data_IF_680368381016
#
_entry.id   IF_680368381016
#
_cell.length_a   1.000
_cell.length_b   1.000
_cell.length_c   1.000
_cell.angle_alpha   90.00
_cell.angle_beta   90.00
_cell.angle_gamma   90.00
#
_symmetry.space_group_name_H-M   'P 1'
#
loop_
_entity.id
_entity.type
_entity.pdbx_description
1 polymer ?
#
# COMPACT_ATOMS: atom_id res chain seq x y z
N UNK A 1 -2.38 -23.87 50.84
CA UNK A 1 -1.95 -22.85 50.23
C UNK A 1 -2.61 -22.82 48.63
N UNK A 2 -2.94 -22.29 48.23
CA UNK A 2 -4.22 -22.01 47.28
C UNK A 2 -3.06 -21.64 45.88
N UNK A 3 -2.78 -22.31 45.03
CA UNK A 3 -2.25 -22.21 44.00
C UNK A 3 -2.67 -21.39 43.01
N UNK A 4 -2.96 -19.36 42.84
CA UNK A 4 -3.62 -19.21 41.99
C UNK A 4 -2.60 -19.25 40.35
N UNK A 5 -3.30 -20.26 40.01
CA UNK A 5 -3.21 -20.13 38.62
C UNK A 5 -3.45 -19.46 37.60
N UNK A 6 -2.52 -18.28 37.50
CA UNK A 6 -2.72 -17.35 36.68
C UNK A 6 -3.02 -17.70 34.98
N UNK A 7 -4.25 -17.78 34.67
CA UNK A 7 -5.15 -17.48 33.25
C UNK A 7 -4.82 -16.55 32.58
N UNK A 8 -3.32 -16.81 31.93
CA UNK A 8 -2.90 -16.24 30.94
C UNK A 8 -3.69 -16.17 29.54
N UNK A 9 -3.82 -15.71 28.77
CA UNK A 9 -5.07 -15.83 27.55
C UNK A 9 -3.81 -16.53 26.57
N UNK A 10 -3.85 -16.90 25.35
CA UNK A 10 -3.27 -17.62 24.55
C UNK A 10 -2.99 -15.66 23.63
N UNK A 11 -1.94 -15.87 22.89
CA UNK A 11 -1.91 -14.87 21.37
C UNK A 11 -3.33 -14.98 20.65
N UNK A 12 -3.57 -13.75 20.33
CA UNK A 12 -4.90 -13.70 19.12
C UNK A 12 -3.99 -14.17 17.80
N UNK A 13 -5.18 -14.98 17.35
CA UNK A 13 -4.28 -15.36 15.77
C UNK A 13 -5.94 -14.84 15.02
N UNK A 14 -5.90 -14.50 13.94
CA UNK A 14 -6.20 -14.11 12.99
C UNK A 14 -5.87 -14.44 11.67
N UNK A 15 -6.55 -14.92 10.32
CA UNK A 15 -6.07 -14.97 9.08
C UNK A 15 -6.92 -14.65 8.30
N UNK A 16 -6.57 -13.99 7.50
CA UNK A 16 -7.23 -12.79 6.73
C UNK A 16 -7.03 -13.85 5.27
N UNK A 17 -8.65 -13.88 4.42
CA UNK A 17 -8.61 -14.75 3.48
C UNK A 17 -9.54 -13.77 2.33
N UNK A 18 -8.87 -13.78 1.33
CA UNK A 18 -9.64 -12.65 0.03
C UNK A 18 -10.56 -13.72 -1.13
N UNK A 19 -11.09 -13.11 -1.82
CA UNK A 19 -11.16 -13.84 -3.21
C UNK A 19 -11.34 -12.70 -4.57
N UNK A 20 -10.30 -13.20 -5.22
CA UNK A 20 -10.10 -12.25 -6.25
C UNK A 20 -11.09 -12.78 -7.96
N UNK A 21 -12.08 -12.09 -8.25
CA UNK A 21 -12.76 -12.63 -9.29
C UNK A 21 -12.27 -12.23 -10.42
N UNK A 22 -11.55 -10.77 -10.65
CA UNK A 22 -11.51 -10.20 -11.84
C UNK A 22 -10.15 -10.48 -12.31
N UNK A 23 -9.64 -10.55 -13.67
CA UNK A 23 -8.43 -11.32 -14.52
C UNK A 23 -7.43 -9.37 -13.92
N UNK A 24 -8.31 -8.60 -13.96
CA UNK A 24 -7.56 -6.81 -13.43
C UNK A 24 -7.32 -7.09 -12.22
N UNK A 25 -7.49 -7.86 -11.22
CA UNK A 25 -7.21 -7.66 -9.97
C UNK A 25 -6.33 -8.71 -9.98
N UNK A 26 -6.50 -9.85 -10.15
CA UNK A 26 -5.97 -10.72 -10.33
C UNK A 26 -4.46 -10.58 -10.99
N UNK A 27 -4.37 -9.48 -12.20
CA UNK A 27 -2.89 -8.96 -12.65
C UNK A 27 -2.20 -8.21 -11.46
N UNK A 28 -2.60 -7.71 -10.96
CA UNK A 28 -2.00 -6.46 -10.19
C UNK A 28 -2.07 -6.89 -8.37
N UNK A 29 -1.95 -8.47 -8.57
CA UNK A 29 -2.23 -9.35 -7.48
C UNK A 29 -0.51 -10.34 -7.85
N UNK A 30 -0.44 -10.26 -8.91
CA UNK A 30 0.46 -11.87 -9.85
C UNK A 30 1.65 -11.07 -9.75
N UNK A 31 1.36 -9.90 -10.48
CA UNK A 31 2.04 -8.77 -11.40
C UNK A 31 2.72 -9.48 -12.85
N UNK A 32 4.23 -8.86 -12.94
CA UNK A 32 4.71 -9.44 -14.54
C UNK A 32 5.82 -9.93 -13.85
N UNK A 33 6.30 -10.91 -14.64
CA UNK A 33 7.79 -11.42 -14.23
C UNK A 33 8.70 -10.64 -15.46
N UNK A 34 9.83 -10.32 -15.31
CA UNK A 34 10.54 -9.74 -16.80
C UNK A 34 10.71 -10.89 -17.66
N UNK A 35 10.76 -11.01 -19.05
CA UNK A 35 10.55 -11.68 -19.89
C UNK A 35 12.49 -11.65 -20.18
N UNK A 36 13.14 -12.30 -20.48
CA UNK A 36 14.16 -12.39 -20.92
C UNK A 36 13.90 -12.13 -22.54
N UNK A 37 15.05 -11.41 -23.41
CA UNK A 37 14.81 -11.56 -25.02
C UNK A 37 15.30 -12.61 -25.12
N UNK A 38 14.23 -13.29 -25.93
CA UNK A 38 14.07 -14.24 -26.81
C UNK A 38 14.27 -13.87 -28.33
N UNK A 39 14.88 -13.75 -29.50
CA UNK A 39 15.19 -13.51 -30.77
C UNK A 39 14.87 -11.93 -31.32
N UNK A 40 14.03 -11.88 -31.58
CA UNK A 40 13.55 -10.07 -32.20
C UNK A 40 12.69 -9.56 -30.96
N UNK A 41 12.10 -10.13 -30.43
CA UNK A 41 11.02 -9.61 -29.36
C UNK A 41 11.67 -9.08 -28.32
N UNK A 42 11.56 -7.65 -27.96
CA UNK A 42 12.14 -6.89 -26.82
C UNK A 42 11.79 -6.88 -25.78
N UNK A 43 12.95 -7.53 -24.42
CA UNK A 43 12.73 -7.65 -23.04
C UNK A 43 12.07 -6.72 -22.17
N UNK A 44 10.72 -7.65 -22.25
CA UNK A 44 9.90 -7.17 -21.00
C UNK A 44 10.04 -6.68 -19.50
N UNK A 45 10.08 -5.55 -19.57
CA UNK A 45 10.33 -4.85 -17.90
C UNK A 45 9.38 -5.93 -17.41
N UNK A 46 10.00 -6.11 -16.34
CA UNK A 46 8.79 -6.59 -14.84
C UNK A 46 8.01 -5.34 -14.41
N UNK A 47 6.90 -6.32 -13.95
CA UNK A 47 5.85 -5.30 -13.09
C UNK A 47 5.52 -6.02 -12.27
N UNK A 48 5.93 -5.01 -10.84
CA UNK A 48 5.40 -5.49 -9.43
C UNK A 48 3.88 -6.14 -8.83
N UNK A 49 3.74 -7.16 -8.19
CA UNK A 49 2.64 -7.43 -7.73
C UNK A 49 2.28 -7.50 -6.31
N UNK A 50 1.00 -7.90 -5.57
CA UNK A 50 1.47 -7.26 -4.09
C UNK A 50 2.53 -8.25 -3.56
N UNK A 51 2.68 -9.54 -3.88
CA UNK A 51 3.63 -9.64 -2.78
C UNK A 51 5.11 -9.74 -2.87
N UNK A 52 5.26 -8.72 -4.07
CA UNK A 52 6.67 -8.35 -3.95
C UNK A 52 6.67 -6.83 -3.41
N UNK A 53 5.39 -6.10 -3.41
CA UNK A 53 4.59 -5.36 -2.53
C UNK A 53 4.99 -5.14 -1.07
N UNK A 54 4.74 -6.36 -0.60
CA UNK A 54 4.50 -6.43 1.09
C UNK A 54 6.00 -6.54 1.22
N UNK A 55 7.09 -7.55 0.45
CA UNK A 55 8.27 -7.75 0.62
C UNK A 55 8.35 -6.08 1.19
N UNK A 56 8.51 -4.92 0.13
CA UNK A 56 8.56 -4.03 0.02
C UNK A 56 8.16 -3.38 0.86
N UNK A 57 7.54 -2.98 1.68
CA UNK A 57 6.56 -2.28 2.72
C UNK A 57 7.07 -2.83 3.74
N UNK A 58 7.55 -4.07 4.01
CA UNK A 58 8.06 -4.73 5.53
C UNK A 58 9.28 -4.49 5.45
N UNK A 59 10.24 -4.01 4.74
CA UNK A 59 11.42 -3.30 4.51
C UNK A 59 11.60 -2.00 4.94
N UNK A 60 10.65 -1.38 4.25
CA UNK A 60 10.50 0.04 5.09
C UNK A 60 10.07 -0.24 6.37
N UNK A 61 9.10 -0.80 6.90
CA UNK A 61 8.64 -0.77 8.44
C UNK A 61 9.89 -1.25 9.00
N UNK A 62 10.78 -2.10 8.63
CA UNK A 62 11.54 -2.38 9.64
C UNK A 62 13.05 -1.21 9.55
N UNK A 63 12.72 -0.54 8.71
CA UNK A 63 14.07 0.46 8.38
C UNK A 63 13.21 1.80 9.84
N UNK A 64 12.09 1.75 9.52
CA UNK A 64 11.64 2.55 10.37
C UNK A 64 12.13 2.32 11.87
N UNK A 65 11.87 0.82 12.25
CA UNK A 65 11.67 0.48 13.42
C UNK A 65 13.46 0.33 14.00
N UNK A 66 14.22 0.52 13.17
CA UNK A 66 15.92 0.95 13.29
C UNK A 66 16.04 1.85 13.21
N UNK A 67 14.61 3.28 13.76
CA UNK A 67 15.52 4.76 13.99
C UNK A 67 15.39 5.53 12.76
N UNK A 68 15.76 5.02 11.53
CA UNK A 68 15.98 5.55 10.15
C UNK A 68 14.78 6.55 10.00
N UNK A 69 15.14 7.55 9.75
CA UNK A 69 14.41 8.94 9.49
C UNK A 69 13.69 8.46 8.16
N UNK A 70 14.81 8.21 6.98
CA UNK A 70 13.95 8.55 5.54
C UNK A 70 13.07 6.83 5.51
N UNK A 71 13.37 6.06 6.15
CA UNK A 71 12.03 4.87 6.29
C UNK A 71 10.79 5.40 6.76
N UNK A 72 10.98 6.63 7.83
CA UNK A 72 9.70 7.09 7.91
C UNK A 72 9.25 7.81 7.23
N UNK A 73 9.82 8.68 6.15
CA UNK A 73 9.38 9.93 4.88
C UNK A 73 8.55 8.78 4.18
N UNK A 74 9.06 7.56 4.00
CA UNK A 74 8.33 6.32 3.17
C UNK A 74 7.16 5.93 3.42
N UNK A 75 7.18 5.42 5.05
CA UNK A 75 5.71 5.03 5.43
C UNK A 75 5.27 5.95 5.64
N UNK A 76 5.20 7.57 5.96
CA UNK A 76 4.47 8.36 6.23
C UNK A 76 3.67 8.75 4.53
N UNK A 77 4.50 8.66 3.43
CA UNK A 77 4.58 8.71 1.69
C UNK A 77 3.26 7.78 1.41
N UNK A 78 3.84 6.51 1.57
CA UNK A 78 3.27 5.13 1.61
C UNK A 78 1.57 5.25 2.40
N UNK A 79 1.30 6.10 3.20
CA UNK A 79 -0.44 5.87 3.96
C UNK A 79 -0.98 7.05 3.47
N UNK A 80 -0.62 8.22 2.88
CA UNK A 80 -0.78 9.35 2.13
C UNK A 80 -1.48 8.56 1.14
N UNK A 81 -0.24 8.17 0.02
CA UNK A 81 -0.92 7.68 -1.51
C UNK A 81 -1.95 6.24 -1.20
N UNK A 82 -1.69 5.58 -0.14
CA UNK A 82 -3.16 4.46 0.08
C UNK A 82 -4.23 5.13 0.51
N UNK A 83 -3.98 6.48 1.41
CA UNK A 83 -5.08 6.61 1.38
C UNK A 83 -5.99 7.92 0.47
N UNK A 84 -5.15 8.69 -0.34
CA UNK A 84 -5.31 9.27 -1.85
C UNK A 84 -5.95 8.38 -2.76
N UNK A 85 -5.18 6.87 -2.84
CA UNK A 85 -5.74 6.11 -4.04
C UNK A 85 -7.47 5.12 -3.48
N UNK A 86 -7.27 5.36 -2.12
CA UNK A 86 -8.70 4.77 -1.30
C UNK A 86 -9.77 5.85 -1.68
N UNK A 87 -9.39 7.16 -1.68
CA UNK A 87 -10.60 8.39 -1.72
C UNK A 87 -10.80 8.31 -3.50
N UNK A 88 -9.77 8.43 -3.68
CA UNK A 88 -10.38 8.14 -5.35
C UNK A 88 -10.89 6.80 -6.08
N UNK A 89 -10.62 6.04 -5.55
CA UNK A 89 -11.57 4.50 -5.78
C UNK A 89 -12.75 4.89 -5.28
N UNK A 90 -13.43 5.48 -3.82
CA UNK A 90 -14.66 5.60 -3.90
C UNK A 90 -15.56 6.58 -4.70
N UNK A 91 -14.44 7.60 -5.08
CA UNK A 91 -15.31 8.46 -6.59
C UNK A 91 -15.35 7.66 -7.36
N UNK A 92 -14.31 7.40 -8.19
CA UNK A 92 -14.45 5.74 -9.61
C UNK A 92 -15.61 4.85 -8.65
N UNK A 93 -16.14 4.26 -7.80
CA UNK A 93 -17.68 3.80 -7.62
C UNK A 93 -18.53 4.29 -7.48
N UNK A 94 -18.76 5.75 -7.21
CA UNK A 94 -19.99 6.44 -6.52
C UNK A 94 -20.29 7.19 -8.49
N UNK A 95 -19.55 7.57 -9.53
CA UNK A 95 -19.52 7.66 -10.63
C UNK A 95 -20.04 7.02 -11.50
N UNK A 96 -19.96 5.16 -10.85
CA UNK A 96 -20.04 4.07 -11.54
C UNK A 96 -21.19 3.58 -11.04
N UNK A 97 -21.99 4.17 -10.02
CA UNK A 97 -23.05 3.91 -9.17
C UNK A 97 -24.24 4.59 -9.60
N UNK A 98 -23.76 6.24 -10.11
CA UNK A 98 -24.84 6.82 -10.76
C UNK A 98 -25.23 6.51 -12.05
N UNK A 99 -24.16 5.65 -13.25
CA UNK A 99 -24.52 5.31 -14.29
C UNK A 99 -25.60 3.89 -14.10
N UNK A 100 -24.99 3.25 -13.13
CA UNK A 100 -26.00 2.13 -13.03
C UNK A 100 -27.18 2.06 -12.42
N UNK A 101 -27.78 3.78 -11.60
CA UNK A 101 -29.11 4.15 -11.26
C UNK A 101 -29.99 4.51 -12.86
N UNK A 102 -29.27 4.45 -14.15
CA UNK A 102 -30.22 4.58 -15.03
C UNK A 102 -31.00 3.67 -15.77
N UNK A 103 -31.14 2.45 -14.86
CA UNK A 103 -32.32 1.18 -15.31
C UNK A 103 -33.06 1.78 -14.89
N UNK A 104 -34.26 1.04 -15.52
CA UNK A 104 -35.38 1.69 -15.58
C UNK A 104 -36.02 1.03 -14.12
N UNK A 105 -37.18 1.56 -13.32
CA UNK A 105 -37.62 1.31 -12.71
C UNK A 105 -38.13 -0.75 -12.79
N UNK A 106 -38.03 -1.29 -11.84
CA UNK A 106 -38.15 -3.06 -12.00
C UNK A 106 -37.60 -3.45 -12.40
N UNK A 107 -36.33 -3.30 -13.30
CA UNK A 107 -35.23 -4.02 -13.70
C UNK A 107 -34.35 -4.18 -11.85
N UNK A 108 -34.17 -5.40 -11.44
CA UNK A 108 -33.21 -5.55 -10.03
C UNK A 108 -32.16 -6.36 -11.32
N UNK A 109 -30.52 -5.77 -10.52
CA UNK A 109 -29.37 -6.99 -10.78
C UNK A 109 -28.83 -7.32 -9.65
N UNK A 110 -28.21 -8.65 -9.91
CA UNK A 110 -27.98 -9.26 -8.73
C UNK A 110 -26.34 -8.66 -8.91
N UNK A 111 -25.72 -9.07 -7.91
CA UNK A 111 -24.29 -9.09 -7.85
C UNK A 111 -23.43 -9.49 -8.46
N UNK A 112 -22.39 -9.20 -9.53
CA UNK A 112 -21.41 -10.23 -10.46
C UNK A 112 -20.52 -10.78 -9.90
N UNK A 113 -20.23 -12.22 -9.70
CA UNK A 113 -19.37 -12.87 -9.30
C UNK A 113 -18.60 -13.87 -10.22
N UNK A 114 -17.20 -14.01 -10.31
CA UNK A 114 -16.52 -15.06 -11.22
C UNK A 114 -17.54 -16.67 -10.28
N UNK A 115 -17.41 -17.34 -11.37
CA UNK A 115 -17.42 -18.92 -11.06
C UNK A 115 -16.56 -19.71 -10.53
N UNK A 116 -15.71 -19.02 -10.61
CA UNK A 116 -14.04 -19.47 -10.41
C UNK A 116 -13.35 -18.36 -9.75
N UNK A 117 -13.46 -18.33 -8.55
CA UNK A 117 -12.46 -16.60 -7.93
C UNK A 117 -10.79 -17.53 -7.84
N UNK A 118 -10.15 -16.45 -7.69
CA UNK A 118 -8.58 -16.94 -7.02
C UNK A 118 -8.95 -16.55 -5.20
N UNK A 119 -9.04 -17.60 -4.75
CA UNK A 119 -8.66 -17.64 -3.35
C UNK A 119 -7.82 -17.32 -2.59
N UNK A 120 -7.13 -16.67 -2.05
CA UNK A 120 -5.61 -15.84 -1.18
C UNK A 120 -6.09 -15.97 0.25
N UNK A 121 -4.64 -16.60 0.74
CA UNK A 121 -4.83 -16.32 2.21
C UNK A 121 -3.69 -15.00 2.14
N UNK A 122 -3.91 -13.90 2.74
CA UNK A 122 -3.21 -13.15 2.64
C UNK A 122 -2.57 -13.04 4.15
N UNK A 123 -0.75 -12.83 4.16
CA UNK A 123 -0.17 -12.87 4.93
C UNK A 123 0.94 -11.02 4.87
N UNK A 124 0.99 -10.56 5.77
CA UNK A 124 1.98 -9.30 5.55
C UNK A 124 1.81 -9.13 6.86
N UNK A 125 3.26 -8.55 7.60
CA UNK A 125 3.67 -7.84 8.34
C UNK A 125 3.52 -6.64 8.81
N UNK A 126 2.92 -5.80 8.06
CA UNK A 126 2.97 -4.60 7.67
C UNK A 126 1.45 -3.83 7.98
N UNK A 127 0.69 -3.07 8.87
CA UNK A 127 -0.67 -2.74 8.59
C UNK A 127 -1.01 -1.62 7.38
N UNK A 128 0.16 -1.11 6.67
CA UNK A 128 -0.37 -0.59 5.21
C UNK A 128 -0.16 -1.84 3.95
N UNK A 129 0.91 -3.12 4.24
CA UNK A 129 0.32 -4.27 3.87
C UNK A 129 -1.36 -4.50 3.40
N UNK A 130 -2.11 -4.80 4.52
CA UNK A 130 -3.25 -5.09 4.68
C UNK A 130 -4.03 -3.98 3.97
N UNK A 131 -3.76 -2.29 4.32
CA UNK A 131 -4.40 -1.46 3.25
C UNK A 131 -4.62 -1.15 2.18
N UNK A 132 -3.29 -1.86 2.04
CA UNK A 132 -2.75 -1.61 0.12
C UNK A 132 -4.25 -3.35 -0.29
N UNK A 133 -4.31 -4.05 0.19
CA UNK A 133 -5.32 -5.49 -0.23
C UNK A 133 -6.16 -4.50 0.05
N UNK A 134 -7.18 -3.81 1.14
CA UNK A 134 -8.16 -3.56 1.54
C UNK A 134 -8.89 -2.84 -0.30
N UNK A 135 -7.71 -1.92 -0.96
CA UNK A 135 -7.60 -0.87 -2.03
C UNK A 135 -8.06 -2.16 -2.84
N UNK A 136 -7.21 -3.48 -3.14
CA UNK A 136 -7.29 -4.03 -4.36
C UNK A 136 -8.59 -4.93 -4.53
N UNK A 137 -9.30 -5.06 -2.77
CA UNK A 137 -10.15 -5.93 -3.02
C UNK A 137 -11.53 -4.58 -3.63
N UNK A 138 -11.36 -3.48 -2.91
CA UNK A 138 -12.22 -2.51 -3.76
C UNK A 138 -11.99 -2.28 -4.98
N UNK A 139 -11.17 -1.87 -5.60
CA UNK A 139 -10.69 -2.54 -7.15
C UNK A 139 -11.60 -3.99 -7.83
N UNK A 140 -11.21 -4.75 -7.16
CA UNK A 140 -11.89 -6.11 -8.10
C UNK A 140 -13.67 -5.98 -7.66
N UNK A 141 -14.26 -5.42 -6.57
CA UNK A 141 -15.56 -4.98 -6.82
C UNK A 141 -16.18 -3.77 -7.87
N UNK A 142 -15.10 -3.16 -7.68
CA UNK A 142 -15.07 -2.25 -8.99
C UNK A 142 -15.11 -3.01 -10.10
N UNK A 143 -14.18 -3.32 -10.87
CA UNK A 143 -13.88 -4.09 -11.87
C UNK A 143 -14.91 -4.62 -11.99
N UNK A 144 -15.76 -5.73 -11.34
CA UNK A 144 -16.95 -6.26 -11.32
C UNK A 144 -18.08 -5.58 -12.16
N UNK A 145 -18.10 -4.24 -11.49
CA UNK A 145 -19.78 -3.57 -11.87
C UNK A 145 -19.60 -2.97 -12.90
N UNK A 146 -18.68 -2.56 -13.39
CA UNK A 146 -17.80 -1.72 -14.93
C UNK A 146 -18.17 -2.86 -15.24
N UNK A 147 -17.55 -4.12 -15.22
CA UNK A 147 -17.79 -4.84 -16.64
C UNK A 147 -19.30 -5.45 -16.42
N UNK A 148 -20.07 -5.35 -15.73
CA UNK A 148 -21.50 -5.89 -15.52
C UNK A 148 -22.62 -4.11 -16.20
N UNK A 149 -22.02 -3.11 -16.04
CA UNK A 149 -22.44 -2.17 -16.27
C UNK A 149 -22.17 -2.28 -17.84
N UNK A 150 -20.89 -2.34 -18.25
CA UNK A 150 -20.99 -2.39 -19.72
C UNK A 150 -21.90 -3.91 -20.50
N UNK A 151 -21.58 -4.89 -19.96
CA UNK A 151 -22.55 -6.34 -20.20
C UNK A 151 -24.28 -5.89 -20.83
N UNK A 152 -24.63 -5.13 -19.37
CA UNK A 152 -26.01 -4.55 -19.79
C UNK A 152 -26.36 -3.20 -20.62
N UNK A 153 -25.24 -2.60 -21.07
CA UNK A 153 -25.06 -1.90 -22.07
C UNK A 153 -25.24 -0.47 -21.42
N UNK A 154 -25.54 -0.52 -20.32
CA UNK A 154 -25.47 1.49 -19.60
C UNK A 154 -24.10 2.00 -19.26
N UNK A 155 -22.97 1.25 -19.77
CA UNK A 155 -22.25 1.93 -19.95
C UNK A 155 -21.49 1.49 -21.83
N UNK A 156 -20.39 2.27 -22.13
CA UNK A 156 -19.87 1.89 -23.72
C UNK A 156 -18.90 1.25 -22.95
N UNK A 157 -17.61 0.15 -24.07
CA UNK A 157 -16.62 -0.56 -23.96
C UNK A 157 -15.80 0.65 -23.70
N UNK A 158 -15.48 1.57 -23.97
CA UNK A 158 -14.84 2.44 -24.12
C UNK A 158 -14.94 3.20 -23.02
N UNK A 159 -15.96 3.48 -21.98
CA UNK A 159 -15.84 3.95 -20.45
C UNK A 159 -15.50 2.87 -19.68
N UNK A 160 -16.35 1.68 -19.82
CA UNK A 160 -15.41 0.53 -19.25
C UNK A 160 -14.09 0.39 -19.11
N UNK A 161 -13.29 0.79 -20.05
CA UNK A 161 -11.81 -0.02 -20.48
C UNK A 161 -11.18 1.34 -19.90
N UNK A 162 -11.34 2.62 -19.81
CA UNK A 162 -10.96 3.66 -18.70
C UNK A 162 -11.20 3.62 -17.48
N UNK A 163 -12.45 3.29 -17.22
CA UNK A 163 -12.76 2.91 -15.30
C UNK A 163 -11.67 1.88 -14.94
N UNK A 164 -11.51 0.54 -15.85
CA UNK A 164 -10.42 -0.14 -15.82
C UNK A 164 -9.34 -0.21 -15.54
N UNK A 165 -8.99 1.04 -16.25
CA UNK A 165 -7.67 1.66 -16.71
C UNK A 165 -6.93 2.95 -15.36
N UNK A 166 -8.22 3.45 -15.27
CA UNK A 166 -8.04 4.31 -14.09
C UNK A 166 -8.25 3.69 -12.60
N UNK A 167 -8.93 2.61 -12.37
CA UNK A 167 -9.15 2.03 -10.95
C UNK A 167 -7.79 1.21 -11.05
N UNK A 168 -7.07 0.46 -11.94
CA UNK A 168 -5.74 -0.11 -11.63
C UNK A 168 -4.70 1.02 -11.83
N UNK A 169 -4.62 1.86 -12.54
CA UNK A 169 -3.63 3.15 -12.07
C UNK A 169 -3.57 3.38 -10.76
N UNK A 170 -4.76 3.58 -10.12
CA UNK A 170 -4.61 3.99 -8.43
C UNK A 170 -3.37 2.42 -7.59
N UNK A 171 -3.54 1.60 -7.97
CA UNK A 171 -3.22 0.67 -7.20
C UNK A 171 -1.92 1.02 -7.63
N UNK A 172 -1.19 0.57 -9.25
CA UNK A 172 0.10 0.94 -9.75
C UNK A 172 0.60 2.26 -9.08
N UNK A 173 0.02 3.04 -8.28
CA UNK A 173 0.77 4.42 -8.28
C UNK A 173 0.98 4.67 -6.26
N UNK A 174 0.12 3.13 -6.04
CA UNK A 174 0.79 3.01 -4.75
C UNK A 174 1.88 1.60 -4.89
N UNK A 175 1.81 0.88 -5.76
CA UNK A 175 2.91 -0.27 -5.35
C UNK A 175 4.55 0.74 -6.05
N UNK A 176 4.49 1.71 -7.18
CA UNK A 176 5.26 2.63 -7.33
C UNK A 176 6.25 3.38 -6.32
N UNK A 177 4.98 3.64 -5.30
CA UNK A 177 5.97 4.34 -3.81
C UNK A 177 6.87 3.41 -3.16
N UNK A 178 6.59 2.33 -3.02
CA UNK A 178 7.50 1.29 -2.10
C UNK A 178 9.10 0.99 -3.42
N UNK A 179 8.81 1.34 -4.47
CA UNK A 179 10.11 1.03 -5.28
C UNK A 179 10.52 2.21 -5.61
N UNK A 180 10.91 3.32 -5.13
CA UNK A 180 11.54 4.80 -4.76
C UNK A 180 12.77 4.49 -3.73
N UNK A 181 11.76 3.79 -2.96
CA UNK A 181 12.64 3.52 -1.13
C UNK A 181 14.13 2.95 -1.77
N UNK A 182 15.05 3.68 -1.28
CA UNK A 182 16.21 3.10 -1.09
C UNK A 182 16.85 2.89 0.77
N UNK A 183 17.63 2.05 1.17
CA UNK A 183 17.93 2.25 2.54
C UNK A 183 18.57 2.97 2.37
N UNK A 184 19.15 4.02 3.65
CA UNK A 184 20.17 4.89 3.72
C UNK A 184 20.16 4.30 5.19
N UNK A 185 21.56 3.93 5.54
CA UNK A 185 22.10 3.28 6.44
C UNK A 185 23.06 4.69 7.47
N UNK A 186 22.19 5.76 8.07
CA UNK A 186 21.96 6.64 8.57
C UNK A 186 20.87 6.50 10.01
N UNK A 187 20.90 6.74 10.75
CA UNK A 187 19.85 6.92 12.11
C UNK A 187 19.49 8.26 12.70
N UNK A 188 18.63 8.35 13.11
CA UNK A 188 18.06 9.68 14.03
C UNK A 188 19.79 9.84 15.12
N UNK A 189 20.38 8.88 15.97
CA UNK A 189 20.95 9.00 16.36
C UNK A 189 22.57 10.42 15.98
N UNK A 190 22.97 9.57 14.75
CA UNK A 190 23.79 10.52 13.49
C UNK A 190 23.74 11.51 13.41
N UNK A 191 22.15 11.96 13.54
CA UNK A 191 21.80 13.40 13.05
C UNK A 191 22.37 14.00 14.37
N UNK A 192 21.88 13.47 15.76
CA UNK A 192 22.23 13.95 16.94
C UNK A 192 23.45 14.01 16.89
N UNK A 193 23.96 13.53 16.13
CA UNK A 193 25.98 13.62 16.18
C UNK A 193 26.50 14.88 15.32
N UNK A 194 25.54 14.57 14.68
CA UNK A 194 26.11 15.45 13.25
C UNK A 194 27.51 14.87 12.32
N UNK A 195 27.33 13.40 12.69
CA UNK A 195 28.61 12.67 12.42
C UNK A 195 28.92 12.76 10.86
N UNK A 196 29.56 12.01 10.59
CA UNK A 196 29.90 12.08 8.94
C UNK A 196 29.23 11.01 8.62
N UNK A 197 28.78 10.13 8.31
CA UNK A 197 27.90 9.33 8.11
C UNK A 197 26.60 9.90 7.72
N UNK A 198 25.68 10.87 8.57
CA UNK A 198 25.02 11.70 8.59
C UNK A 198 24.64 12.70 7.52
N UNK A 199 26.22 13.18 7.30
CA UNK A 199 26.44 14.01 6.19
C UNK A 199 26.15 13.63 4.89
N UNK A 200 26.88 12.58 4.55
CA UNK A 200 27.03 11.75 3.46
C UNK A 200 25.65 11.40 3.25
N UNK A 201 25.06 10.87 3.95
CA UNK A 201 23.75 10.21 4.24
C UNK A 201 22.44 11.31 3.55
N UNK A 202 22.65 12.71 3.93
CA UNK A 202 22.53 13.73 3.44
C UNK A 202 22.12 14.19 1.79
N UNK A 203 23.72 14.40 1.90
CA UNK A 203 24.32 14.34 0.19
C UNK A 203 23.73 13.46 -0.73
N UNK A 204 23.30 12.23 -0.22
CA UNK A 204 22.52 11.39 -0.83
C UNK A 204 21.21 10.95 -1.67
N UNK A 205 20.37 11.35 -0.59
CA UNK A 205 19.71 11.33 -0.23
C UNK A 205 18.16 12.37 0.23
N UNK A 206 19.26 13.89 0.26
CA UNK A 206 18.61 15.10 0.88
C UNK A 206 17.98 14.92 2.38
N UNK A 207 18.28 15.89 3.10
CA UNK A 207 17.82 15.78 4.63
C UNK A 207 16.69 15.56 4.52
N UNK A 208 15.94 14.50 5.65
CA UNK A 208 14.75 14.39 6.31
C UNK A 208 13.79 16.13 6.54
N UNK A 209 12.62 16.16 6.60
CA UNK A 209 11.97 17.29 7.15
C UNK A 209 11.95 17.32 8.69
N UNK A 210 12.28 18.18 9.02
CA UNK A 210 12.79 18.52 10.96
C UNK A 210 11.80 17.69 11.54
N UNK A 211 9.77 17.58 11.02
CA UNK A 211 8.98 17.37 11.68
C UNK A 211 8.84 15.85 11.81
N UNK A 212 9.89 15.20 10.55
CA UNK A 212 10.26 13.98 10.39
C UNK A 212 11.31 13.52 11.42
N UNK A 213 12.43 13.86 11.57
CA UNK A 213 13.02 13.58 12.78
C UNK A 213 12.79 14.04 13.95
N UNK A 214 12.21 14.51 14.52
CA UNK A 214 11.20 15.09 15.58
C UNK A 214 10.20 14.09 15.99
N UNK A 215 9.97 13.03 15.03
CA UNK A 215 8.94 12.14 14.96
C UNK A 215 7.32 12.79 15.05
N UNK A 216 7.35 14.30 14.66
CA UNK A 216 5.62 14.63 14.72
C UNK A 216 5.50 14.20 13.51
N UNK A 217 5.84 13.60 12.06
CA UNK A 217 5.55 13.34 11.05
C UNK A 217 5.67 12.09 10.50
N UNK A 218 5.14 10.82 11.14
CA UNK A 218 5.19 9.45 11.16
C UNK A 218 4.00 9.31 10.67
N UNK A 219 3.50 7.89 9.81
CA UNK A 219 2.53 7.43 9.37
C UNK A 219 2.38 6.96 10.64
N UNK A 220 0.85 7.00 10.67
CA UNK A 220 -0.16 6.54 12.08
C UNK A 220 0.04 4.43 12.10
N UNK A 221 0.80 4.35 11.26
CA UNK A 221 1.33 2.40 11.09
C UNK A 221 2.44 2.13 11.24
N UNK A 222 3.05 3.49 11.46
CA UNK A 222 4.61 3.44 11.45
C UNK A 222 4.88 2.59 12.87
N UNK A 223 6.06 1.80 13.02
CA UNK A 223 6.62 1.12 14.61
C UNK A 223 6.94 2.53 15.33
N UNK A 224 6.47 2.04 16.71
CA UNK A 224 6.98 2.90 17.78
C UNK A 224 8.54 3.43 17.34
N UNK A 225 8.92 5.05 17.73
CA UNK A 225 9.36 5.78 17.56
C UNK A 225 10.39 5.57 18.44
N UNK A 226 12.20 5.49 18.19
CA UNK A 226 13.15 5.37 19.19
C UNK A 226 13.07 7.19 20.15
N UNK A 227 11.99 7.06 21.07
CA UNK A 227 12.38 8.28 22.00
C UNK A 227 13.57 8.76 22.68
N UNK A 228 14.22 7.84 22.67
CA UNK A 228 15.51 8.65 22.96
C UNK A 228 16.71 9.54 22.03
N UNK A 229 16.40 8.99 20.64
CA UNK A 229 16.92 9.43 19.43
C UNK A 229 16.13 11.12 19.53
N UNK A 230 15.17 11.16 19.56
CA UNK A 230 14.08 12.23 19.22
C UNK A 230 14.50 13.06 20.10
N UNK A 231 14.26 12.57 21.53
CA UNK A 231 14.46 13.46 22.95
C UNK A 231 15.84 14.68 22.64
N UNK A 232 16.89 14.16 22.33
CA UNK A 232 17.93 14.43 22.05
C UNK A 232 17.90 15.61 20.62
N UNK A 233 17.38 14.95 19.56
CA UNK A 233 17.02 15.99 18.92
C UNK A 233 16.73 17.62 19.21
N UNK A 234 15.39 17.08 19.82
CA UNK A 234 14.30 18.03 20.31
C UNK A 234 15.50 18.85 21.12
N UNK A 235 16.04 18.58 22.28
CA UNK A 235 17.02 19.18 23.03
C UNK A 235 18.17 20.33 22.64
N UNK A 236 18.50 19.46 21.22
CA UNK A 236 19.78 19.94 20.17
C UNK A 236 18.25 21.38 19.53
N UNK A 237 17.73 20.68 18.76
CA UNK A 237 16.90 21.92 17.95
C UNK A 237 16.24 23.20 19.45
N UNK A 238 15.75 23.02 20.82
CA UNK A 238 15.16 24.26 21.39
C UNK A 238 16.60 24.81 21.44
N UNK A 239 17.90 24.28 21.38
CA UNK A 239 18.96 25.32 22.27
C UNK A 239 19.53 25.84 21.14
N UNK A 240 19.60 25.57 19.69
CA UNK A 240 19.75 26.23 18.57
C UNK A 240 18.50 27.57 18.37
#
# INVERSE_FOLDING_TARGET
MAEKNEKRTGALQSEMTIALHTNYAIGLWQGRQPEKQDGEKPARHGIIGMPQFFHRATLINQDSLRNNPWADVAMFNLEEKIKVASDSMTALIQQLDAEMSMLPPGITLTEVASVEPLDIQVFTRTPLGYRCVFLLVGFDQFAKKALQASHYGLITRSRRDHHLSEGGRLIRQVYGSVLSYRRIDATRFDAVENNETWKQACEVAGEPDLSVLLGEKRSAFSPPVNESSVNLLRMRYRAA
#
